data_IF_875097502374
#
_entry.id   IF_875097502374
#
_cell.length_a   1.000
_cell.length_b   1.000
_cell.length_c   1.000
_cell.angle_alpha   90.00
_cell.angle_beta   90.00
_cell.angle_gamma   90.00
#
_symmetry.space_group_name_H-M   'P 1'
#
loop_
_entity.id
_entity.type
_entity.pdbx_description
1 polymer ?
#
# COMPACT_ATOMS: atom_id res chain seq x y z
N UNK A 1 10.24 1.14 -17.41
CA UNK A 1 10.62 1.53 -16.10
C UNK A 1 9.73 1.89 -15.26
N UNK A 2 9.78 1.74 -13.66
CA UNK A 2 8.80 1.98 -12.55
C UNK A 2 8.79 3.25 -12.43
N UNK A 3 7.74 4.57 -12.70
CA UNK A 3 7.18 6.00 -12.38
C UNK A 3 8.42 6.42 -10.76
N UNK A 4 8.38 5.80 -9.99
CA UNK A 4 9.26 6.21 -8.86
C UNK A 4 10.54 6.06 -8.44
N UNK A 5 10.92 4.80 -9.60
CA UNK A 5 12.34 4.53 -9.80
C UNK A 5 12.52 5.76 -11.15
N UNK A 6 11.90 6.16 -11.70
CA UNK A 6 12.45 7.19 -12.83
C UNK A 6 12.78 8.54 -12.14
N UNK A 7 12.36 8.55 -10.71
CA UNK A 7 13.39 10.06 -9.82
C UNK A 7 14.22 9.37 -9.38
N UNK A 8 14.89 8.20 -9.24
CA UNK A 8 15.64 7.93 -8.10
C UNK A 8 17.11 7.71 -9.43
N UNK A 9 17.95 8.61 -9.33
CA UNK A 9 19.52 8.02 -9.89
C UNK A 9 19.64 6.27 -9.59
N UNK A 10 19.38 5.43 -9.76
CA UNK A 10 20.30 4.27 -9.38
C UNK A 10 21.45 4.26 -9.63
N UNK A 11 21.94 4.75 -10.11
CA UNK A 11 24.12 5.38 -10.21
C UNK A 11 24.10 5.79 -8.78
N UNK A 12 23.27 6.57 -8.41
CA UNK A 12 23.60 7.56 -6.81
C UNK A 12 23.34 6.61 -5.94
N UNK A 13 22.14 6.03 -6.08
CA UNK A 13 21.42 5.43 -4.62
C UNK A 13 21.05 4.09 -5.29
N UNK A 14 22.11 3.16 -5.40
CA UNK A 14 21.55 1.57 -5.90
C UNK A 14 20.92 1.13 -4.71
N UNK A 15 20.75 1.15 -3.71
CA UNK A 15 20.55 0.23 -2.45
C UNK A 15 18.93 0.94 -2.70
N UNK A 16 18.62 2.17 -2.69
CA UNK A 16 17.24 2.81 -2.72
C UNK A 16 16.16 2.45 -3.84
N UNK A 17 17.53 2.57 -5.59
CA UNK A 17 16.55 1.42 -6.94
C UNK A 17 16.54 0.58 -6.57
N UNK A 18 17.38 -0.44 -5.64
CA UNK A 18 17.19 -2.28 -5.45
C UNK A 18 15.31 -2.52 -4.85
N UNK A 19 15.69 -1.40 -3.59
CA UNK A 19 14.03 -1.14 -2.55
C UNK A 19 13.49 -1.04 -3.59
N UNK A 20 12.87 0.00 -3.99
CA UNK A 20 11.54 0.56 -5.10
C UNK A 20 11.66 -1.26 -5.75
N UNK A 21 12.49 -1.17 -6.47
CA UNK A 21 12.53 -2.08 -7.23
C UNK A 21 12.10 -3.74 -7.16
N UNK A 22 11.74 -4.07 -5.89
CA UNK A 22 11.14 -5.19 -5.40
C UNK A 22 9.87 -4.79 -5.04
N UNK A 23 9.95 -4.17 -5.42
CA UNK A 23 7.71 -3.74 -5.29
C UNK A 23 7.04 -3.96 -6.45
N UNK A 24 7.96 -4.04 -7.69
CA UNK A 24 7.68 -4.49 -9.04
C UNK A 24 6.44 -3.84 -9.33
N UNK A 25 6.25 -2.39 -8.85
CA UNK A 25 5.36 -0.96 -9.04
C UNK A 25 5.60 -1.23 -11.04
N UNK A 26 3.64 -1.49 -11.14
CA UNK A 26 2.86 -1.10 -12.44
C UNK A 26 3.87 -0.87 -13.29
N UNK A 27 3.51 -0.67 -15.12
CA UNK A 27 4.63 -0.32 -16.24
C UNK A 27 2.96 0.10 -16.80
N UNK A 28 2.46 0.76 -16.24
CA UNK A 28 0.94 0.94 -16.46
C UNK A 28 1.01 2.55 -17.37
N UNK A 29 0.46 2.59 -18.54
CA UNK A 29 0.18 3.57 -19.39
C UNK A 29 -1.14 4.37 -19.27
N UNK A 30 -0.45 5.22 -17.64
CA UNK A 30 -2.01 5.62 -17.21
C UNK A 30 -2.22 6.94 -17.65
N UNK A 31 -2.92 7.65 -18.32
CA UNK A 31 -2.88 8.72 -19.13
C UNK A 31 -3.06 10.08 -18.47
N UNK A 32 -2.85 10.05 -16.87
CA UNK A 32 -2.89 11.42 -15.96
C UNK A 32 -1.48 10.84 -14.85
N UNK A 33 -0.39 11.32 -14.76
CA UNK A 33 0.11 11.14 -13.40
C UNK A 33 -0.32 10.62 -11.72
N UNK A 34 -1.51 11.26 -11.55
CA UNK A 34 -1.65 11.24 -10.12
C UNK A 34 -2.88 9.68 -10.49
N UNK A 35 -3.44 9.38 -11.44
CA UNK A 35 -4.20 7.94 -11.69
C UNK A 35 -2.76 6.75 -11.71
N UNK A 36 -1.65 7.38 -11.77
CA UNK A 36 -0.59 6.62 -12.22
C UNK A 36 -0.29 6.36 -10.53
N UNK A 37 0.48 7.37 -9.92
CA UNK A 37 0.60 7.18 -8.84
C UNK A 37 0.22 6.39 -7.69
N UNK A 38 -1.46 7.18 -7.47
CA UNK A 38 -2.77 6.43 -7.18
C UNK A 38 -2.21 4.93 -6.93
N UNK A 39 -2.78 3.81 -8.56
CA UNK A 39 -2.35 2.54 -9.10
C UNK A 39 -1.37 1.84 -8.06
N UNK A 40 -0.44 2.99 -8.26
CA UNK A 40 1.08 2.54 -7.77
C UNK A 40 1.24 2.18 -6.38
N UNK A 41 0.48 3.30 -5.60
CA UNK A 41 0.11 3.13 -4.25
C UNK A 41 -0.21 2.27 -3.61
N UNK A 42 -1.58 2.20 -4.10
CA UNK A 42 -2.30 0.39 -4.03
C UNK A 42 -1.90 -0.52 -4.23
N UNK A 43 -1.62 -0.79 -5.24
CA UNK A 43 -0.54 -2.26 -5.61
C UNK A 43 0.55 -2.17 -4.44
N UNK A 44 1.45 -1.20 -4.43
CA UNK A 44 2.86 -1.68 -3.18
C UNK A 44 2.40 -1.63 -1.90
N UNK A 45 0.67 -1.66 -1.58
CA UNK A 45 -0.04 -1.78 0.08
C UNK A 45 -0.71 -3.11 -0.51
N UNK A 46 -1.09 -3.68 -1.49
CA UNK A 46 -1.31 -4.78 -1.53
C UNK A 46 -0.41 -5.96 -1.83
N UNK A 47 0.66 -5.43 -2.45
CA UNK A 47 2.02 -6.38 -2.17
C UNK A 47 2.93 -6.53 -1.25
N UNK A 48 2.63 -5.84 -0.22
CA UNK A 48 3.19 -5.76 1.50
C UNK A 48 2.69 -6.52 1.91
N UNK A 49 1.02 -6.20 1.80
CA UNK A 49 0.52 -6.89 2.86
C UNK A 49 0.46 -8.90 2.07
N UNK A 50 0.30 -9.05 0.81
CA UNK A 50 1.20 -10.56 0.31
C UNK A 50 2.33 -10.84 0.85
N UNK A 51 3.48 -9.69 0.97
CA UNK A 51 4.78 -10.48 1.45
C UNK A 51 4.30 -10.78 2.84
N UNK A 52 3.51 -10.00 3.84
CA UNK A 52 3.54 -10.36 5.17
C UNK A 52 2.66 -11.49 5.49
N UNK A 53 1.60 -12.07 4.85
CA UNK A 53 0.54 -13.57 4.59
C UNK A 53 1.53 -14.09 4.32
N UNK A 54 2.50 -13.95 3.40
CA UNK A 54 4.24 -15.21 3.41
C UNK A 54 4.75 -15.83 4.30
N UNK A 55 4.73 -14.83 5.36
CA UNK A 55 5.83 -15.11 6.86
C UNK A 55 4.60 -15.86 7.58
N UNK A 56 5.39 -17.52 7.93
CA UNK A 56 4.89 -18.43 8.39
C UNK A 56 4.04 -17.97 9.63
N UNK A 57 4.56 -17.59 10.22
CA UNK A 57 4.04 -16.66 12.14
C UNK A 57 3.30 -16.04 11.92
N UNK A 58 3.66 -15.01 10.63
CA UNK A 58 1.78 -14.10 10.56
C UNK A 58 0.67 -15.29 10.21
N UNK A 59 0.96 -15.78 9.55
CA UNK A 59 -0.45 -16.62 8.47
C UNK A 59 -0.99 -17.31 9.55
N UNK A 60 -0.13 -18.15 10.56
CA UNK A 60 -0.62 -19.13 11.33
C UNK A 60 -1.25 -17.93 12.47
N UNK A 61 -0.83 -17.13 12.67
CA UNK A 61 -1.91 -15.79 13.55
C UNK A 61 -2.70 -15.48 13.13
N UNK A 62 -3.27 -15.30 11.58
CA UNK A 62 -4.13 -14.56 10.77
C UNK A 62 -4.99 -15.80 10.45
N UNK A 63 -4.40 -17.09 10.51
CA UNK A 63 -5.74 -18.12 10.58
C UNK A 63 -6.45 -18.09 11.40
N UNK A 64 -5.96 -18.31 13.01
CA UNK A 64 -6.45 -18.77 13.92
C UNK A 64 -7.07 -17.37 14.82
N UNK A 65 -6.87 -16.19 14.00
CA UNK A 65 -7.60 -15.10 14.03
C UNK A 65 -7.25 -14.21 16.28
N UNK A 66 -5.69 -14.32 15.69
CA UNK A 66 -5.36 -13.89 16.70
C UNK A 66 -4.51 -12.85 15.89
N UNK A 67 -4.10 -12.69 15.13
CA UNK A 67 -4.22 -11.34 14.32
C UNK A 67 -5.48 -11.15 13.21
N UNK A 68 -4.78 -9.81 12.93
CA UNK A 68 -5.62 -9.23 11.64
C UNK A 68 -4.39 -8.53 10.83
N UNK A 69 -4.52 -8.50 9.85
CA UNK A 69 -3.94 -7.18 8.98
C UNK A 69 -4.65 -6.43 8.21
N UNK A 70 -4.31 -5.45 7.75
CA UNK A 70 -5.42 -4.18 7.09
C UNK A 70 -4.52 -3.37 5.88
N UNK A 71 -4.74 -2.51 5.17
CA UNK A 71 -3.57 -2.26 3.97
C UNK A 71 -4.94 -0.77 4.05
N UNK A 72 -3.69 0.27 4.48
CA UNK A 72 -4.45 1.89 4.45
C UNK A 72 -3.22 2.41 4.00
N UNK A 73 -3.87 3.85 3.43
CA UNK A 73 -3.57 4.64 2.91
C UNK A 73 -3.70 6.11 3.49
N UNK A 74 -2.98 6.86 3.62
CA UNK A 74 -2.97 7.90 4.01
C UNK A 74 -3.03 9.36 3.76
N UNK A 75 -3.83 9.90 3.05
CA UNK A 75 -3.80 11.16 2.25
C UNK A 75 -3.17 11.96 2.46
N UNK A 76 -2.30 12.87 2.48
CA UNK A 76 -1.57 14.06 3.41
C UNK A 76 -2.70 15.23 3.09
N UNK A 77 -3.07 15.82 1.93
CA UNK A 77 -3.50 16.67 1.52
C UNK A 77 -5.13 16.55 2.17
N UNK A 78 -5.71 15.46 2.33
CA UNK A 78 -7.06 15.59 2.74
C UNK A 78 -7.12 14.95 4.12
N UNK A 79 -6.46 14.51 4.66
CA UNK A 79 -6.10 13.66 6.09
C UNK A 79 -6.87 12.52 5.96
N UNK A 80 -7.80 11.98 4.92
CA UNK A 80 -8.51 11.07 4.41
C UNK A 80 -7.58 9.58 4.74
N UNK A 81 -7.77 8.52 5.54
CA UNK A 81 -7.53 7.22 5.54
C UNK A 81 -8.26 6.24 4.48
N UNK A 82 -7.67 5.33 3.23
CA UNK A 82 -8.49 4.41 3.05
C UNK A 82 -8.08 3.46 3.13
N UNK A 83 -8.80 2.54 3.18
CA UNK A 83 -8.72 0.88 4.02
C UNK A 83 -9.04 0.23 2.72
N UNK A 84 -8.00 -1.11 2.48
CA UNK A 84 -8.13 -1.78 1.25
C UNK A 84 -9.11 -2.35 2.14
N UNK A 85 -10.59 -3.22 1.59
CA UNK A 85 -11.85 -4.12 1.23
C UNK A 85 -11.45 -4.89 0.84
N UNK A 86 -11.10 -6.11 1.60
CA UNK A 86 -10.38 -7.21 0.64
C UNK A 86 -11.46 -7.81 0.60
N UNK A 87 -12.86 -7.82 0.36
CA UNK A 87 -14.06 -8.43 0.00
C UNK A 87 -14.10 -7.96 -1.92
N UNK A 88 -14.00 -6.91 -1.73
CA UNK A 88 -14.03 -6.11 -3.53
C UNK A 88 -12.85 -6.26 -3.61
N UNK A 89 -11.13 -5.72 -3.40
CA UNK A 89 -10.34 -5.43 -3.60
C UNK A 89 -9.97 -4.37 -3.55
N UNK A 90 -11.02 -3.26 -3.44
CA UNK A 90 -10.77 -1.90 -3.65
C UNK A 90 -10.74 -1.09 -2.09
N UNK A 91 -9.97 -0.07 -2.28
CA UNK A 91 -9.76 1.26 -0.94
C UNK A 91 -11.38 2.06 -0.98
N UNK A 92 -11.69 2.29 0.57
CA UNK A 92 -12.58 3.10 0.13
C UNK A 92 -11.98 3.75 1.41
N UNK A 93 -12.72 4.93 1.81
CA UNK A 93 -12.19 6.30 2.50
C UNK A 93 -12.97 5.31 3.56
N UNK A 94 -12.29 5.66 4.59
CA UNK A 94 -12.22 4.67 6.40
C UNK A 94 -13.51 6.07 6.93
N UNK A 95 -15.16 6.00 7.20
CA UNK A 95 -15.95 6.93 7.52
C UNK A 95 -14.40 7.59 8.83
N UNK A 96 -14.74 8.98 9.64
CA UNK A 96 -14.17 9.28 10.91
C UNK A 96 -14.21 8.36 11.98
N UNK A 97 -13.34 7.88 12.48
CA UNK A 97 -14.04 7.46 14.08
C UNK A 97 -14.91 8.22 14.34
N UNK A 98 -16.56 7.42 14.87
CA UNK A 98 -17.49 7.79 15.61
C UNK A 98 -17.21 8.04 17.11
N UNK A 99 -16.29 7.52 17.24
CA UNK A 99 -16.13 7.33 19.01
C UNK A 99 -16.06 8.48 19.82
N UNK A 100 -17.10 9.09 20.40
CA UNK A 100 -16.83 10.03 21.32
C UNK A 100 -16.10 9.28 22.56
N UNK A 101 -14.76 9.64 22.50
CA UNK A 101 -14.58 9.57 23.90
C UNK A 101 -15.52 10.61 24.98
N UNK A 102 -16.50 9.62 25.61
CA UNK A 102 -16.70 10.41 27.37
C UNK A 102 -15.94 10.54 28.24
N UNK A 103 -14.98 10.89 28.73
CA UNK A 103 -14.14 11.07 29.49
C UNK A 103 -15.23 11.02 30.85
#
# INVERSE_FOLDING_TARGET
LNTLAAGVDAAQFPNLARWIGMNDLIKADLDSHAIRDRAILEKSVIQSLKGLREIGLLREKEITGQLRVHGWIFELETGQILALDESSGHFEVLPEPTAKFSA
#
